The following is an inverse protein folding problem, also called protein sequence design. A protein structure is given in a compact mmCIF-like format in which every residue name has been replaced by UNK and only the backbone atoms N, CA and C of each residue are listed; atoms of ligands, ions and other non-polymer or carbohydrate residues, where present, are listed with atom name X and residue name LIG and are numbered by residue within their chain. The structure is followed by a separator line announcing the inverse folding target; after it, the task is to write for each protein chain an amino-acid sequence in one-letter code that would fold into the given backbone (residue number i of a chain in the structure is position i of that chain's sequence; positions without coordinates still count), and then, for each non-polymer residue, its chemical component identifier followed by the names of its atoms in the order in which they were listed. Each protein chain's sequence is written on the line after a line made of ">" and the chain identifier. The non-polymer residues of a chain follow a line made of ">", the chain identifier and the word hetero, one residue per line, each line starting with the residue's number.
data_IF_579228723232
#
_entry.id   IF_579228723232
#
_cell.length_a   1.000
_cell.length_b   1.000
_cell.length_c   1.000
_cell.angle_alpha   90.00
_cell.angle_beta   90.00
_cell.angle_gamma   90.00
#
_symmetry.space_group_name_H-M   'P 1'
#
loop_
_entity.id
_entity.type
_entity.pdbx_description
1 polymer ?
#
# COMPACT_ATOMS: atom_id res chain seq x y z
N UNK A 1 -16.56 -19.26 -11.81
CA UNK A 1 -17.03 -17.69 -11.08
C UNK A 1 -15.87 -16.95 -11.21
N UNK A 2 -15.98 -16.16 -12.41
CA UNK A 2 -15.03 -14.82 -13.17
C UNK A 2 -15.44 -13.85 -13.01
N UNK A 3 -14.65 -13.64 -11.49
CA UNK A 3 -14.73 -12.23 -10.62
C UNK A 3 -13.72 -10.97 -10.62
N UNK A 4 -13.32 -11.16 -11.30
CA UNK A 4 -11.98 -9.73 -11.28
C UNK A 4 -11.69 -9.47 -12.56
N UNK A 5 -11.59 -8.73 -13.14
CA UNK A 5 -11.30 -8.37 -14.76
C UNK A 5 -9.66 -8.58 -14.50
N UNK A 6 -8.57 -9.35 -15.71
CA UNK A 6 -7.50 -9.10 -16.24
C UNK A 6 -6.68 -9.38 -14.69
N UNK A 7 -7.38 -10.67 -13.92
CA UNK A 7 -6.95 -11.18 -12.88
C UNK A 7 -6.83 -12.92 -12.68
N UNK A 8 -6.17 -13.52 -12.89
CA UNK A 8 -6.38 -15.03 -12.94
C UNK A 8 -6.19 -15.49 -11.38
N UNK A 9 -6.76 -16.30 -11.22
CA UNK A 9 -7.37 -17.24 -9.61
C UNK A 9 -5.84 -17.96 -9.03
N UNK A 10 -4.62 -18.26 -10.31
CA UNK A 10 -3.74 -18.96 -10.03
C UNK A 10 -2.37 -17.85 -9.76
N UNK A 11 -2.59 -16.63 -9.67
CA UNK A 11 -1.93 -15.63 -9.79
C UNK A 11 -1.67 -15.07 -8.13
N UNK A 12 -2.77 -15.52 -7.65
CA UNK A 12 -3.47 -15.39 -6.11
C UNK A 12 -3.19 -16.56 -4.90
N UNK A 13 -2.25 -17.42 -6.08
CA UNK A 13 -2.40 -18.91 -4.99
C UNK A 13 -0.47 -19.32 -4.78
N UNK A 14 -0.50 -19.66 -3.85
CA UNK A 14 0.59 -20.19 -3.62
C UNK A 14 1.59 -19.26 -2.95
N UNK A 15 1.69 -18.15 -2.46
CA UNK A 15 1.98 -17.34 -1.18
C UNK A 15 2.28 -17.44 -0.27
N UNK A 16 3.41 -17.02 0.22
CA UNK A 16 3.43 -17.78 2.01
C UNK A 16 2.26 -17.40 2.96
N UNK A 17 2.44 -17.72 4.05
CA UNK A 17 1.34 -16.89 4.82
C UNK A 17 1.01 -15.73 5.35
N UNK A 18 -0.01 -15.51 5.12
CA UNK A 18 -0.19 -14.17 5.63
C UNK A 18 0.08 -13.13 4.27
N UNK A 19 0.06 -13.21 3.32
CA UNK A 19 0.49 -12.80 2.22
C UNK A 19 -1.06 -12.43 1.13
N UNK A 20 -0.78 -11.08 1.01
CA UNK A 20 -2.05 -10.31 0.64
C UNK A 20 -1.73 -10.00 -0.92
N UNK A 21 -2.79 -10.00 -1.73
CA UNK A 21 -3.40 -9.72 -3.49
C UNK A 21 -4.15 -8.64 -2.96
N UNK A 22 -4.00 -7.36 -3.85
CA UNK A 22 -4.85 -6.42 -4.09
C UNK A 22 -4.81 -5.66 -5.88
N UNK A 23 -5.38 -5.43 -6.29
CA UNK A 23 -5.55 -5.08 -7.84
C UNK A 23 -6.31 -3.98 -8.25
N UNK A 24 -6.48 -3.34 -9.56
CA UNK A 24 -7.18 -2.56 -9.75
C UNK A 24 -8.04 -2.61 -11.26
N UNK A 25 -9.06 -1.87 -11.72
CA UNK A 25 -9.45 -2.61 -12.87
C UNK A 25 -8.64 -2.52 -13.78
N UNK A 26 -7.57 -0.95 -13.82
CA UNK A 26 -6.78 -0.53 -15.22
C UNK A 26 -5.96 -1.95 -14.88
N UNK A 27 -5.05 -2.09 -13.94
CA UNK A 27 -3.94 -2.53 -13.48
C UNK A 27 -2.42 -1.83 -13.31
N UNK A 28 -2.98 -0.30 -13.11
CA UNK A 28 -2.06 0.38 -12.32
C UNK A 28 -2.27 0.37 -10.61
N UNK A 29 -1.11 0.94 -10.17
CA UNK A 29 -0.91 1.34 -8.93
C UNK A 29 -1.97 2.61 -8.51
N UNK A 30 -2.93 2.45 -8.34
CA UNK A 30 -4.19 3.35 -8.11
C UNK A 30 -4.19 3.60 -6.74
N UNK A 31 -4.84 4.46 -5.71
CA UNK A 31 -5.05 5.39 -4.93
C UNK A 31 -5.08 4.00 -3.51
N UNK A 32 -6.39 3.83 -4.09
CA UNK A 32 -6.92 1.99 -3.38
C UNK A 32 -6.19 1.32 -3.00
N UNK A 33 -5.28 0.99 -3.64
CA UNK A 33 -4.46 -0.20 -3.92
C UNK A 33 -2.78 0.46 -3.23
N UNK A 34 -2.49 1.82 -3.62
CA UNK A 34 -1.78 2.42 -2.49
C UNK A 34 -1.87 2.16 -1.36
N UNK A 35 -3.15 2.82 -0.65
CA UNK A 35 -3.42 2.93 0.62
C UNK A 35 -3.41 1.48 1.67
N UNK A 36 -3.64 0.71 0.88
CA UNK A 36 -3.95 -0.63 1.01
C UNK A 36 -2.47 -1.45 1.31
N UNK A 37 -1.48 -1.12 0.53
CA UNK A 37 -0.18 -1.42 0.83
C UNK A 37 0.13 -0.52 1.49
N UNK A 38 -0.13 0.75 2.03
CA UNK A 38 0.30 1.15 2.82
C UNK A 38 0.13 0.86 4.38
N UNK A 39 -1.08 0.82 4.34
CA UNK A 39 -1.40 0.23 5.79
C UNK A 39 -1.28 -1.04 6.21
N UNK A 40 -1.54 -1.95 5.30
CA UNK A 40 -0.84 -3.41 5.74
C UNK A 40 0.36 -3.30 5.64
N UNK A 41 1.09 -3.17 5.10
CA UNK A 41 2.27 -3.32 4.43
C UNK A 41 3.39 -2.49 5.27
N UNK A 42 3.36 -1.14 4.74
CA UNK A 42 4.39 -0.23 5.42
C UNK A 42 4.40 0.08 7.02
N UNK A 43 3.01 0.68 6.80
CA UNK A 43 2.69 0.85 8.44
C UNK A 43 2.96 0.36 9.41
N UNK A 44 2.80 -0.66 9.18
CA UNK A 44 2.86 -2.14 10.25
C UNK A 44 4.80 -2.19 10.21
N UNK A 45 5.72 -2.09 9.63
CA UNK A 45 7.27 -2.12 9.60
C UNK A 45 7.81 -0.93 10.45
N UNK A 46 7.66 0.03 9.58
CA UNK A 46 7.57 1.46 10.22
C UNK A 46 7.23 1.78 11.43
N UNK A 47 5.80 1.31 12.13
CA UNK A 47 5.91 0.96 13.78
C UNK A 47 6.40 -0.10 14.57
N UNK A 48 7.13 -0.59 13.62
CA UNK A 48 8.46 -1.18 14.74
C UNK A 48 10.24 -0.33 14.44
N UNK A 49 10.42 0.52 13.93
CA UNK A 49 11.67 0.96 13.75
C UNK A 49 11.53 2.27 14.83
N UNK A 50 12.75 2.10 15.34
CA UNK A 50 13.06 3.29 16.38
C UNK A 50 13.84 4.58 15.50
N UNK A 51 13.75 5.46 15.43
CA UNK A 51 14.14 6.86 15.15
C UNK A 51 13.28 7.43 14.26
N UNK A 52 14.41 8.65 13.38
CA UNK A 52 13.12 9.49 12.23
C UNK A 52 12.61 8.39 11.70
N UNK A 53 11.48 8.11 10.86
CA UNK A 53 11.04 7.66 9.50
C UNK A 53 10.96 8.46 8.37
N UNK A 54 11.68 8.47 7.48
CA UNK A 54 10.88 8.90 5.80
C UNK A 54 10.60 7.93 4.64
N UNK A 55 9.34 8.63 4.04
CA UNK A 55 8.71 7.53 3.34
C UNK A 55 9.30 8.37 2.16
N UNK A 56 9.47 8.24 1.01
CA UNK A 56 10.13 8.77 -0.34
C UNK A 56 8.95 7.97 -1.33
N UNK A 57 8.33 8.94 -1.80
CA UNK A 57 7.15 8.31 -3.28
C UNK A 57 7.88 9.06 -4.18
N UNK A 58 7.37 8.58 -5.77
CA UNK A 58 8.00 9.35 -6.67
C UNK A 58 5.89 10.29 -6.43
N UNK A 59 6.09 11.39 -7.66
CA UNK A 59 5.55 12.54 -7.55
C UNK A 59 4.06 11.88 -8.21
N UNK A 60 3.94 10.68 -8.14
CA UNK A 60 2.44 10.18 -8.78
C UNK A 60 1.11 11.27 -7.86
N UNK A 61 -0.02 11.53 -7.85
CA UNK A 61 -1.07 12.21 -7.18
C UNK A 61 -1.79 10.93 -6.16
N UNK A 62 -1.78 9.33 -6.89
CA UNK A 62 -2.34 8.45 -5.98
C UNK A 62 -1.87 8.33 -4.68
N UNK A 63 -0.63 9.05 -4.36
CA UNK A 63 0.21 8.72 -3.14
C UNK A 63 -0.23 9.77 -2.64
N UNK A 64 -1.12 10.81 -2.60
CA UNK A 64 -1.60 11.86 -2.22
C UNK A 64 -3.27 11.29 -1.51
N UNK A 65 -3.19 10.54 -0.08
CA UNK A 65 -4.27 10.84 0.36
C UNK A 65 -4.05 10.60 2.00
N UNK A 66 -5.58 11.37 2.43
CA UNK A 66 -5.43 11.80 3.86
C UNK A 66 -5.53 10.49 4.68
N UNK A 67 -5.67 9.18 4.15
CA UNK A 67 -5.75 8.11 4.70
C UNK A 67 -4.27 6.86 5.06
N UNK A 68 -3.32 8.04 4.36
CA UNK A 68 -1.55 7.89 4.45
C UNK A 68 -1.31 9.26 4.93
N UNK A 69 -1.68 10.28 4.47
CA UNK A 69 -1.25 11.40 5.67
C UNK A 69 -1.28 11.35 7.08
N UNK A 70 -2.62 11.12 7.39
CA UNK A 70 -3.07 10.88 8.82
C UNK A 70 -2.09 10.04 9.48
N UNK A 71 -2.00 9.12 9.70
CA UNK A 71 -1.26 7.85 10.09
C UNK A 71 0.48 8.34 10.28
N UNK A 72 0.92 8.84 9.23
CA UNK A 72 2.06 9.46 9.22
C UNK A 72 2.21 10.36 9.60
N UNK A 73 1.52 11.21 10.00
CA UNK A 73 1.62 12.08 10.96
C UNK A 73 1.87 11.74 12.57
N UNK A 74 0.74 11.01 12.65
CA UNK A 74 0.33 10.10 13.57
C UNK A 74 1.62 9.49 14.50
N UNK A 75 2.25 8.45 13.91
CA UNK A 75 3.44 7.80 13.84
C UNK A 75 4.69 8.76 13.85
N UNK A 76 4.69 10.12 13.32
CA UNK A 76 6.10 10.98 12.95
C UNK A 76 6.98 9.96 12.04
N UNK A 77 5.72 9.56 10.80
CA UNK A 77 6.79 9.23 9.63
C UNK A 77 6.42 10.41 8.75
N UNK A 78 7.69 11.14 8.08
CA UNK A 78 8.09 12.37 7.35
C UNK A 78 7.46 11.90 6.26
N UNK A 79 6.73 11.86 5.36
CA UNK A 79 6.20 11.35 4.02
C UNK A 79 6.66 12.39 2.85
N UNK A 80 7.51 12.22 1.67
CA UNK A 80 8.41 12.86 0.77
C UNK A 80 7.62 11.96 -0.61
N UNK A 81 7.29 13.29 -1.69
CA UNK A 81 7.21 13.20 -3.21
C UNK A 81 8.02 13.73 -4.17
#
# INVERSE_FOLDING_TARGET
>A
MRWLLNLYDSWAIGGPVGTRYNWSKSGWFEATVFEDWFEFLLLPRLKKLEGTKVVIGDNLTSHLSVHVLDPCNKHQVKFML
#
